data_IF_720791317660
#
_entry.id   IF_720791317660
#
_cell.length_a   1.000
_cell.length_b   1.000
_cell.length_c   1.000
_cell.angle_alpha   90.00
_cell.angle_beta   90.00
_cell.angle_gamma   90.00
#
_symmetry.space_group_name_H-M   'P 1'
#
loop_
_entity.id
_entity.type
_entity.pdbx_description
1 polymer ?
#
# COMPACT_ATOMS: atom_id res chain seq x y z
N UNK A 1 13.67 5.18 -7.21
CA UNK A 1 14.44 4.54 -8.94
C UNK A 1 13.50 3.40 -9.10
N UNK A 2 13.20 3.15 -10.47
CA UNK A 2 12.22 2.14 -10.94
C UNK A 2 12.01 1.64 -12.20
N UNK A 3 11.97 0.80 -12.75
CA UNK A 3 12.06 0.18 -13.96
C UNK A 3 10.51 -0.65 -14.42
N UNK A 4 10.50 -0.73 -15.68
CA UNK A 4 9.41 -1.22 -15.60
C UNK A 4 9.69 -2.22 -17.39
N UNK A 5 9.57 -3.17 -17.73
CA UNK A 5 9.52 -3.79 -19.02
C UNK A 5 8.37 -4.78 -19.53
N UNK A 6 7.85 -4.67 -20.38
CA UNK A 6 6.97 -4.89 -21.15
C UNK A 6 6.77 -5.46 -22.23
N UNK A 7 6.43 -6.92 -22.52
CA UNK A 7 6.51 -7.63 -23.76
C UNK A 7 4.78 -7.86 -24.40
N UNK A 8 4.94 -8.10 -25.80
CA UNK A 8 3.94 -8.41 -26.45
C UNK A 8 3.87 -9.22 -27.05
N UNK A 9 3.42 -10.49 -27.03
CA UNK A 9 3.45 -11.80 -27.92
C UNK A 9 2.17 -12.05 -28.42
N UNK A 10 2.49 -12.13 -30.30
CA UNK A 10 0.96 -12.28 -30.85
C UNK A 10 0.75 -14.05 -31.10
N UNK A 11 -0.02 -14.38 -30.56
CA UNK A 11 -0.20 -16.41 -29.89
C UNK A 11 -0.45 -16.40 -30.93
N UNK A 12 -2.15 -16.14 -31.12
CA UNK A 12 -2.49 -16.11 -32.98
C UNK A 12 -2.99 -14.84 -33.48
N UNK A 13 -3.71 -14.77 -34.18
CA UNK A 13 -4.31 -13.49 -35.09
C UNK A 13 -5.37 -12.99 -34.36
N UNK A 14 -6.23 -13.16 -33.22
CA UNK A 14 -6.79 -12.73 -32.63
C UNK A 14 -6.22 -12.80 -30.70
N UNK A 15 -5.03 -13.43 -30.58
CA UNK A 15 -4.54 -13.56 -28.79
C UNK A 15 -3.23 -13.43 -29.05
N UNK A 16 -3.62 -12.15 -27.99
CA UNK A 16 -2.09 -11.43 -27.36
C UNK A 16 -1.37 -11.87 -25.96
N UNK A 17 -0.74 -12.21 -26.09
CA UNK A 17 -0.11 -12.66 -24.69
C UNK A 17 1.17 -11.27 -24.17
N UNK A 18 0.73 -10.47 -23.03
CA UNK A 18 1.56 -9.57 -22.57
C UNK A 18 2.20 -10.37 -21.56
N UNK A 19 3.66 -9.78 -21.10
CA UNK A 19 3.95 -10.38 -19.65
C UNK A 19 5.50 -8.86 -19.77
N UNK A 20 5.28 -9.53 -18.19
CA UNK A 20 6.52 -8.28 -17.68
C UNK A 20 7.13 -7.91 -16.37
N UNK A 21 7.85 -7.32 -16.33
CA UNK A 21 8.26 -7.00 -14.63
C UNK A 21 8.18 -5.72 -14.00
N UNK A 22 7.70 -5.62 -12.92
CA UNK A 22 7.80 -3.65 -12.32
C UNK A 22 8.82 -4.53 -10.99
N UNK A 23 10.06 -3.29 -11.02
CA UNK A 23 10.96 -2.98 -10.12
C UNK A 23 10.09 -1.36 -9.86
N UNK A 24 10.37 -1.35 -8.26
CA UNK A 24 10.30 -0.13 -7.71
C UNK A 24 11.11 0.20 -6.71
N UNK A 25 12.17 1.04 -6.17
CA UNK A 25 12.71 1.34 -4.89
C UNK A 25 12.42 2.55 -4.41
N UNK A 26 11.95 2.78 -3.22
CA UNK A 26 11.80 4.24 -2.48
C UNK A 26 13.17 4.42 -1.77
N UNK A 27 12.74 5.23 -1.19
CA UNK A 27 14.09 5.86 0.11
C UNK A 27 14.10 6.83 0.69
N UNK A 28 13.57 7.10 1.67
CA UNK A 28 13.13 8.64 2.83
C UNK A 28 14.45 8.94 3.37
N UNK A 29 15.01 10.29 2.95
CA UNK A 29 16.46 11.02 3.25
C UNK A 29 15.70 12.07 4.39
N UNK A 30 15.56 12.47 5.76
CA UNK A 30 15.64 13.19 6.61
C UNK A 30 17.16 14.06 6.21
N UNK A 31 16.86 15.57 6.56
CA UNK A 31 18.07 16.21 6.69
C UNK A 31 19.30 15.80 8.05
N UNK A 32 18.61 15.14 9.03
CA UNK A 32 18.98 14.46 10.31
C UNK A 32 18.08 13.61 10.78
N UNK A 33 18.55 12.77 11.90
CA UNK A 33 17.79 11.98 12.67
C UNK A 33 18.12 12.83 13.92
N UNK A 34 16.37 12.82 14.45
CA UNK A 34 16.43 13.66 15.86
C UNK A 34 16.02 12.92 17.07
N UNK A 35 16.13 11.62 17.04
CA UNK A 35 15.59 10.41 18.03
C UNK A 35 16.23 10.84 19.20
N UNK A 36 17.49 11.11 19.44
CA UNK A 36 17.94 11.93 20.64
C UNK A 36 17.19 13.27 21.20
N UNK A 37 16.59 13.80 20.28
CA UNK A 37 15.60 14.82 21.10
C UNK A 37 14.61 14.41 21.47
N UNK A 38 14.19 13.23 21.50
CA UNK A 38 12.73 12.69 21.92
C UNK A 38 12.75 12.70 23.39
N UNK A 39 11.17 13.31 23.51
CA UNK A 39 10.95 13.50 24.65
C UNK A 39 9.06 13.73 24.87
N UNK A 40 8.53 12.88 26.28
CA UNK A 40 7.92 12.32 26.76
C UNK A 40 7.00 13.98 27.67
N UNK A 41 6.15 14.46 27.90
CA UNK A 41 5.43 15.10 28.47
C UNK A 41 5.08 14.43 30.04
N UNK A 42 5.39 15.10 31.03
CA UNK A 42 5.13 14.66 32.55
C UNK A 42 3.87 15.38 32.97
N UNK A 43 3.31 16.23 31.68
CA UNK A 43 1.56 16.28 32.26
C UNK A 43 0.77 15.69 31.69
N UNK A 44 -0.60 15.30 32.22
CA UNK A 44 -1.20 14.82 31.35
C UNK A 44 -3.13 15.90 31.61
N UNK A 45 -3.94 15.71 30.94
CA UNK A 45 -5.19 16.66 31.39
C UNK A 45 -6.14 15.83 31.85
N UNK A 46 -6.56 16.57 33.08
CA UNK A 46 -7.14 16.57 33.58
C UNK A 46 -9.09 15.85 33.86
N UNK A 47 -9.57 16.10 34.72
CA UNK A 47 -10.91 15.42 34.18
C UNK A 47 -11.81 16.99 33.98
N UNK A 48 -10.84 17.98 34.53
CA UNK A 48 -10.93 19.74 34.36
C UNK A 48 -10.66 20.26 33.42
N UNK A 49 -9.71 19.30 32.30
CA UNK A 49 -9.25 19.73 31.19
C UNK A 49 -8.08 20.28 31.74
N UNK A 50 -7.47 20.55 32.91
CA UNK A 50 -6.18 21.34 33.06
C UNK A 50 -5.10 20.21 32.99
N UNK A 51 -4.33 20.81 32.97
CA UNK A 51 -2.62 19.74 32.68
C UNK A 51 -2.23 19.47 34.31
N UNK A 52 -2.32 18.52 34.62
CA UNK A 52 -1.74 17.95 36.02
C UNK A 52 -0.68 16.59 35.53
N UNK A 53 0.27 16.85 36.51
CA UNK A 53 1.17 15.65 36.54
C UNK A 53 1.10 14.73 36.63
N UNK A 54 1.72 14.18 36.08
CA UNK A 54 1.46 11.90 36.27
C UNK A 54 2.09 11.43 37.56
N UNK A 55 1.63 10.76 37.99
CA UNK A 55 2.01 9.60 39.44
C UNK A 55 3.65 9.43 38.92
N UNK A 56 4.50 9.13 39.95
CA UNK A 56 5.75 9.00 39.93
C UNK A 56 6.26 7.87 39.00
N UNK A 57 5.38 6.56 38.85
CA UNK A 57 5.43 5.13 38.18
C UNK A 57 5.39 5.60 36.42
N UNK A 58 4.76 6.60 36.66
CA UNK A 58 4.28 7.31 34.88
C UNK A 58 5.47 8.21 34.62
N UNK A 59 6.31 8.76 35.20
CA UNK A 59 7.11 9.01 35.36
C UNK A 59 8.95 8.49 35.05
N UNK A 60 8.81 7.43 35.69
CA UNK A 60 9.88 6.79 35.67
C UNK A 60 9.57 5.87 34.18
N UNK A 61 8.56 5.26 34.11
CA UNK A 61 7.87 5.01 32.20
C UNK A 61 8.13 5.89 31.45
N UNK A 62 8.70 6.93 31.53
CA UNK A 62 8.76 7.66 30.27
C UNK A 62 9.74 7.92 30.68
N UNK A 63 10.73 7.61 31.73
CA UNK A 63 12.36 8.23 31.64
C UNK A 63 12.88 6.83 30.82
N UNK A 64 12.49 5.66 31.03
CA UNK A 64 12.56 4.42 29.76
C UNK A 64 12.34 4.27 28.93
N UNK A 65 11.14 4.39 28.42
CA UNK A 65 10.98 5.13 26.82
C UNK A 65 12.05 5.82 26.45
N UNK A 66 12.18 7.02 26.52
CA UNK A 66 13.09 8.05 26.47
C UNK A 66 14.55 7.55 26.07
N UNK A 67 14.84 6.97 27.13
CA UNK A 67 16.41 5.93 27.03
C UNK A 67 16.34 4.76 26.15
N UNK A 68 15.17 4.24 25.95
CA UNK A 68 14.94 3.50 24.53
C UNK A 68 15.28 4.32 23.20
N UNK A 69 14.09 5.14 22.99
CA UNK A 69 14.03 6.05 21.66
C UNK A 69 15.94 6.36 21.09
N UNK A 70 16.27 7.03 22.71
CA UNK A 70 17.69 7.31 22.18
C UNK A 70 18.69 6.52 22.00
N UNK A 71 18.69 5.19 22.07
CA UNK A 71 19.54 4.17 22.25
C UNK A 71 19.35 3.57 20.65
N UNK A 72 18.51 3.71 19.59
CA UNK A 72 18.36 3.57 18.45
C UNK A 72 19.45 4.68 17.62
N UNK A 73 20.11 3.43 16.89
CA UNK A 73 20.72 4.39 15.86
C UNK A 73 19.66 4.24 14.44
N UNK A 74 19.18 5.44 13.95
CA UNK A 74 18.48 5.52 12.94
C UNK A 74 19.19 5.46 11.84
N UNK A 75 18.67 4.58 10.57
CA UNK A 75 18.82 4.77 8.89
C UNK A 75 17.70 5.09 8.10
N UNK A 76 17.83 5.48 6.87
CA UNK A 76 16.72 5.63 5.88
C UNK A 76 15.61 4.95 5.60
N UNK A 77 14.71 4.96 5.66
CA UNK A 77 13.84 3.72 5.36
C UNK A 77 13.39 3.68 4.17
N UNK A 78 13.20 1.91 3.79
CA UNK A 78 13.40 1.80 2.22
C UNK A 78 12.16 1.18 2.29
N UNK A 79 11.60 0.87 0.79
CA UNK A 79 10.78 -0.08 0.32
C UNK A 79 11.39 -0.37 -1.04
N UNK A 80 10.62 -1.97 -1.38
CA UNK A 80 11.03 -2.46 -2.71
C UNK A 80 9.98 -3.15 -3.35
N UNK A 81 9.56 -2.94 -4.27
CA UNK A 81 8.10 -3.55 -4.93
C UNK A 81 9.03 -4.18 -6.09
N UNK A 82 8.40 -5.59 -6.15
CA UNK A 82 9.03 -5.67 -7.33
C UNK A 82 7.61 -6.88 -7.38
N UNK A 83 7.30 -7.08 -9.13
CA UNK A 83 6.17 -7.65 -9.19
C UNK A 83 6.01 -7.95 -10.95
N UNK A 84 5.85 -9.13 -11.31
CA UNK A 84 5.64 -10.06 -12.61
C UNK A 84 4.60 -10.46 -12.80
N UNK A 85 3.82 -10.24 -14.06
CA UNK A 85 2.70 -10.42 -14.68
C UNK A 85 2.77 -11.28 -15.49
N UNK A 86 2.01 -11.89 -15.88
CA UNK A 86 1.30 -12.48 -17.21
C UNK A 86 0.21 -12.34 -17.75
N UNK A 87 -0.68 -11.86 -18.69
CA UNK A 87 -2.22 -11.55 -18.83
C UNK A 87 -2.11 -12.08 -20.28
N UNK A 88 -3.15 -12.84 -20.75
CA UNK A 88 -3.88 -13.10 -22.19
C UNK A 88 -5.04 -12.49 -22.42
N UNK A 89 -5.12 -11.64 -23.76
CA UNK A 89 -6.20 -11.47 -24.19
C UNK A 89 -6.39 -11.93 -25.75
N UNK A 90 -7.81 -12.90 -25.58
CA UNK A 90 -8.44 -13.11 -26.71
C UNK A 90 -9.72 -13.04 -27.42
N UNK A 91 -9.66 -12.53 -28.58
CA UNK A 91 -10.93 -11.67 -29.56
C UNK A 91 -11.65 -12.70 -30.30
N UNK A 92 -13.07 -13.35 -29.91
CA UNK A 92 -13.73 -14.57 -30.60
C UNK A 92 -15.28 -13.71 -30.96
N UNK A 93 -15.33 -13.50 -31.82
CA UNK A 93 -17.08 -13.13 -32.63
C UNK A 93 -17.64 -12.37 -31.68
N UNK A 94 -16.89 -10.79 -31.54
CA UNK A 94 -17.35 -9.49 -30.55
C UNK A 94 -16.94 -9.41 -29.38
N UNK A 95 -16.65 -10.71 -28.31
CA UNK A 95 -16.07 -11.02 -27.51
C UNK A 95 -14.90 -10.76 -27.27
N UNK A 96 -14.00 -10.05 -26.29
CA UNK A 96 -12.86 -9.58 -26.04
C UNK A 96 -12.62 -10.01 -24.40
N UNK A 97 -12.05 -11.05 -24.29
CA UNK A 97 -11.22 -12.18 -23.11
C UNK A 97 -10.09 -11.56 -22.49
N UNK A 98 -10.00 -11.25 -21.26
CA UNK A 98 -8.93 -11.06 -20.66
C UNK A 98 -8.56 -11.86 -19.52
N UNK A 99 -7.63 -12.48 -19.10
CA UNK A 99 -7.53 -13.32 -17.83
C UNK A 99 -5.60 -13.35 -18.19
N UNK A 100 -5.68 -12.67 -16.55
CA UNK A 100 -4.45 -12.12 -15.82
C UNK A 100 -3.75 -12.67 -14.83
N UNK A 101 -2.80 -12.48 -14.31
CA UNK A 101 -2.14 -13.09 -12.80
C UNK A 101 -1.03 -12.21 -13.00
N UNK A 102 -0.66 -11.96 -11.68
CA UNK A 102 0.20 -10.49 -10.98
C UNK A 102 0.92 -11.38 -10.12
N UNK A 103 2.28 -11.24 -9.49
CA UNK A 103 2.66 -11.91 -8.68
C UNK A 103 3.23 -10.56 -8.02
N UNK A 104 3.13 -9.87 -6.83
CA UNK A 104 3.74 -8.81 -6.41
C UNK A 104 4.14 -9.06 -4.74
N UNK A 105 5.61 -8.95 -4.60
CA UNK A 105 6.28 -8.99 -3.61
C UNK A 105 7.14 -7.91 -3.16
N UNK A 106 6.68 -7.50 -2.02
CA UNK A 106 7.51 -6.22 -1.20
C UNK A 106 8.20 -6.86 -0.38
N UNK A 107 9.16 -5.52 0.34
CA UNK A 107 10.15 -5.32 1.16
C UNK A 107 10.51 -3.87 1.90
N UNK A 108 9.74 -3.50 2.67
CA UNK A 108 10.13 -2.61 3.73
C UNK A 108 11.01 -2.68 4.75
N UNK A 109 11.70 -1.12 4.59
CA UNK A 109 13.08 -1.46 5.72
C UNK A 109 12.43 -0.27 6.67
N UNK A 110 11.79 -0.34 8.04
CA UNK A 110 11.75 0.42 8.69
C UNK A 110 13.09 2.06 8.95
N UNK A 111 12.61 2.63 9.39
CA UNK A 111 13.67 3.55 10.20
C UNK A 111 14.79 2.88 11.31
N UNK A 112 14.32 1.96 12.22
CA UNK A 112 14.87 1.56 12.95
C UNK A 112 16.26 0.24 12.48
N UNK A 113 15.85 -0.04 11.11
CA UNK A 113 16.38 -1.32 10.63
C UNK A 113 15.99 -2.25 10.42
N UNK A 114 14.72 -2.49 11.01
CA UNK A 114 13.75 -3.75 11.17
C UNK A 114 13.00 -3.98 9.72
N UNK A 115 13.21 -4.93 9.06
CA UNK A 115 12.98 -5.39 7.42
C UNK A 115 11.99 -6.24 7.44
N UNK A 116 10.52 -6.31 7.32
CA UNK A 116 9.81 -6.88 6.51
C UNK A 116 9.12 -7.25 5.12
N UNK A 117 9.08 -8.24 4.72
CA UNK A 117 8.32 -8.38 3.51
C UNK A 117 7.48 -9.82 3.51
N UNK A 118 6.34 -9.72 2.06
CA UNK A 118 5.37 -10.56 1.64
C UNK A 118 4.71 -10.24 0.29
N UNK A 119 4.57 -11.35 -0.48
CA UNK A 119 4.21 -11.44 -1.31
C UNK A 119 2.50 -12.39 -1.69
N UNK A 120 1.95 -11.87 -2.77
CA UNK A 120 0.63 -11.55 -3.31
C UNK A 120 0.27 -12.16 -4.51
N UNK A 121 0.02 -13.38 -4.72
CA UNK A 121 -1.37 -13.66 -5.93
C UNK A 121 -2.23 -13.43 -6.68
N UNK A 122 -2.26 -12.49 -7.58
CA UNK A 122 -3.45 -11.53 -8.18
C UNK A 122 -3.91 -11.61 -9.27
N UNK A 123 -4.81 -13.00 -9.78
CA UNK A 123 -5.62 -13.25 -10.50
C UNK A 123 -6.41 -11.72 -10.61
N UNK A 124 -7.00 -11.63 -12.18
CA UNK A 124 -7.59 -10.92 -12.73
C UNK A 124 -8.52 -11.23 -14.07
N UNK A 125 -9.25 -11.12 -14.30
CA UNK A 125 -10.63 -11.51 -15.32
C UNK A 125 -11.35 -10.40 -15.42
N UNK A 126 -11.19 -10.29 -17.33
CA UNK A 126 -12.30 -9.55 -17.54
C UNK A 126 -12.90 -10.03 -19.03
N UNK A 127 -14.22 -9.53 -19.63
CA UNK A 127 -15.03 -9.48 -20.96
C UNK A 127 -14.96 -8.22 -20.86
N UNK A 128 -15.17 -7.96 -22.54
CA UNK A 128 -15.95 -6.90 -23.25
C UNK A 128 -16.79 -7.76 -24.46
N UNK A 129 -18.27 -6.98 -24.26
CA UNK A 129 -18.93 -7.90 -26.01
C UNK A 129 -19.31 -6.56 -26.13
N UNK A 130 -19.26 -6.78 -27.57
CA UNK A 130 -19.81 -5.49 -28.43
C UNK A 130 -20.60 -6.61 -29.69
N UNK A 131 -21.88 -6.54 -29.07
CA UNK A 131 -22.75 -7.14 -29.93
C UNK A 131 -23.33 -6.42 -31.01
N UNK A 132 -22.73 -5.29 -31.39
CA UNK A 132 -22.81 -4.02 -32.35
C UNK A 132 -21.82 -2.70 -32.26
N UNK A 133 -21.97 -2.76 -33.80
CA UNK A 133 -20.63 -1.54 -33.65
C UNK A 133 -20.59 -0.22 -33.09
N UNK A 134 -21.91 -0.36 -32.15
CA UNK A 134 -22.46 1.22 -31.37
C UNK A 134 -22.11 0.73 -29.53
N UNK A 135 -22.27 -0.25 -29.32
CA UNK A 135 -22.60 -1.26 -28.24
C UNK A 135 -21.84 -1.69 -27.79
N UNK A 136 -20.99 -1.69 -26.38
CA UNK A 136 -19.92 -2.29 -25.77
C UNK A 136 -20.54 -2.49 -24.22
N UNK A 137 -20.42 -3.57 -24.07
CA UNK A 137 -20.88 -4.06 -22.34
C UNK A 137 -19.47 -4.70 -21.70
N UNK A 138 -19.35 -4.20 -20.76
CA UNK A 138 -17.93 -4.63 -19.86
C UNK A 138 -18.16 -5.27 -18.40
N UNK A 139 -17.32 -6.27 -18.27
CA UNK A 139 -17.05 -7.01 -16.94
C UNK A 139 -16.09 -7.53 -16.79
N UNK A 140 -15.26 -7.21 -15.27
CA UNK A 140 -14.32 -7.32 -14.45
C UNK A 140 -14.20 -7.99 -13.31
N UNK A 141 -13.16 -8.76 -12.65
CA UNK A 141 -13.15 -9.37 -11.73
C UNK A 141 -11.23 -9.10 -11.41
N UNK A 142 -11.29 -8.55 -10.14
CA UNK A 142 -10.12 -8.09 -10.27
C UNK A 142 -9.33 -8.17 -9.01
N UNK A 143 -8.49 -8.59 -8.68
CA UNK A 143 -7.47 -8.80 -7.46
C UNK A 143 -6.39 -8.20 -8.03
N UNK A 144 -5.65 -7.26 -6.83
CA UNK A 144 -4.63 -6.25 -6.80
C UNK A 144 -3.91 -6.10 -5.24
N UNK A 145 -2.84 -5.77 -4.95
CA UNK A 145 -2.11 -6.06 -3.54
C UNK A 145 -1.34 -4.53 -3.87
N UNK A 146 -1.62 -3.83 -2.53
CA UNK A 146 -0.63 -2.35 -1.95
C UNK A 146 0.40 -2.70 -0.77
N UNK A 147 1.41 -3.06 -1.34
CA UNK A 147 2.80 -2.64 -0.18
C UNK A 147 2.26 -1.63 0.73
N UNK A 148 2.50 -1.99 2.07
CA UNK A 148 2.24 -1.21 3.01
C UNK A 148 3.15 0.32 2.96
N UNK A 149 2.90 1.43 3.32
CA UNK A 149 3.39 2.73 3.21
C UNK A 149 4.35 3.35 3.89
N UNK A 150 5.80 4.23 3.46
CA UNK A 150 6.82 4.50 4.57
C UNK A 150 5.82 5.88 5.41
N UNK A 151 6.42 5.42 6.26
CA UNK A 151 5.79 6.79 6.81
C UNK A 151 5.95 8.14 6.55
N UNK A 152 5.50 9.23 7.18
CA UNK A 152 5.41 10.21 6.68
C UNK A 152 7.13 10.73 6.90
N UNK A 153 7.36 11.38 5.17
CA UNK A 153 9.00 11.59 5.54
C UNK A 153 9.47 12.58 6.30
N UNK A 154 8.56 13.69 6.52
CA UNK A 154 8.94 14.92 7.41
C UNK A 154 8.89 14.07 8.72
N UNK A 155 8.43 13.41 8.85
CA UNK A 155 8.35 12.61 11.08
C UNK A 155 9.53 11.55 11.03
N UNK A 156 10.29 11.40 9.61
CA UNK A 156 11.31 10.40 9.77
C UNK A 156 12.20 10.09 10.46
N UNK A 157 12.97 11.87 11.37
CA UNK A 157 13.68 12.24 11.83
C UNK A 157 13.76 10.91 13.05
N UNK A 158 12.54 11.17 13.91
CA UNK A 158 12.04 10.08 14.91
C UNK A 158 12.13 11.07 16.05
N UNK A 159 11.86 12.31 16.11
CA UNK A 159 11.93 13.69 17.23
C UNK A 159 10.39 12.70 18.11
N UNK A 160 9.87 12.45 17.50
CA UNK A 160 8.83 11.50 17.53
C UNK A 160 8.17 10.73 18.06
N UNK A 161 9.31 9.94 17.71
CA UNK A 161 9.31 7.91 18.46
C UNK A 161 9.64 7.11 17.76
N UNK A 162 9.98 6.15 17.69
CA UNK A 162 10.25 5.01 16.23
C UNK A 162 8.89 4.33 15.62
N UNK A 163 8.98 4.60 14.69
CA UNK A 163 8.00 3.88 13.54
C UNK A 163 9.17 2.68 13.02
N UNK A 164 8.09 1.48 13.78
CA UNK A 164 8.60 0.24 13.07
C UNK A 164 7.04 -0.70 12.42
N UNK A 165 7.63 -1.68 12.07
CA UNK A 165 6.53 -2.57 11.33
C UNK A 165 6.55 -3.46 12.10
N UNK A 166 4.92 -4.36 12.19
CA UNK A 166 5.36 -5.59 12.81
C UNK A 166 5.64 -6.60 12.29
N UNK A 167 5.62 -7.69 12.96
CA UNK A 167 5.97 -9.13 12.26
C UNK A 167 4.85 -9.77 11.10
N UNK A 168 5.29 -10.44 10.27
CA UNK A 168 3.56 -11.07 9.42
C UNK A 168 2.97 -9.80 8.91
N UNK A 169 3.14 -8.68 9.27
CA UNK A 169 2.48 -7.52 8.37
C UNK A 169 2.70 -7.59 6.76
N UNK A 170 1.66 -7.61 6.32
CA UNK A 170 0.77 -8.20 4.97
C UNK A 170 0.56 -7.12 3.93
N UNK A 171 0.32 -6.83 2.56
CA UNK A 171 -0.28 -5.86 1.69
C UNK A 171 -1.36 -6.16 1.99
N UNK A 172 -2.04 -4.66 1.84
CA UNK A 172 -3.49 -4.57 1.57
C UNK A 172 -3.94 -5.37 0.43
N UNK A 173 -4.52 -6.07 0.10
CA UNK A 173 -5.36 -7.19 -0.84
C UNK A 173 -6.78 -6.15 -1.14
N UNK A 174 -6.85 -5.67 -2.15
CA UNK A 174 -7.99 -5.61 -2.96
C UNK A 174 -8.95 -6.44 -3.95
N UNK A 175 -10.44 -6.45 -4.02
CA UNK A 175 -10.45 -7.46 -4.86
C UNK A 175 -11.74 -6.36 -5.56
N UNK A 176 -11.86 -5.92 -6.83
CA UNK A 176 -12.95 -5.16 -7.40
C UNK A 176 -13.69 -5.77 -8.25
N UNK A 177 -14.93 -5.65 -8.17
CA UNK A 177 -15.63 -6.49 -9.54
C UNK A 177 -16.75 -4.76 -9.89
N UNK A 178 -16.52 -4.80 -11.36
CA UNK A 178 -17.38 -3.56 -11.91
C UNK A 178 -17.91 -4.26 -12.88
N UNK A 179 -19.31 -3.70 -13.46
CA UNK A 179 -19.60 -3.77 -14.41
C UNK A 179 -20.14 -2.22 -15.45
N UNK A 180 -20.06 -2.09 -16.68
CA UNK A 180 -20.47 -0.80 -17.24
C UNK A 180 -20.84 -1.35 -18.75
N UNK A 181 -21.35 -0.44 -19.57
CA UNK A 181 -21.54 -0.33 -20.76
C UNK A 181 -21.28 1.43 -21.40
N UNK A 182 -20.76 1.18 -22.79
CA UNK A 182 -20.68 1.89 -23.69
C UNK A 182 -21.64 2.24 -25.11
N UNK A 183 -21.90 3.61 -25.05
CA UNK A 183 -23.08 3.39 -26.64
C UNK A 183 -22.36 5.04 -27.26
N UNK A 184 -21.89 4.50 -28.46
CA UNK A 184 -21.84 5.87 -29.34
C UNK A 184 -21.67 5.44 -30.80
N UNK A 185 -23.18 6.96 -31.39
CA UNK A 185 -23.76 6.38 -32.85
C UNK A 185 -22.99 7.37 -33.73
N UNK A 186 -22.04 8.21 -33.64
CA UNK A 186 -21.50 9.61 -33.90
C UNK A 186 -22.23 10.70 -33.69
N UNK A 187 -23.08 10.56 -33.53
CA UNK A 187 -24.09 11.59 -32.65
C UNK A 187 -24.28 11.83 -31.64
N UNK A 188 -24.59 10.95 -30.65
CA UNK A 188 -25.03 10.68 -28.88
C UNK A 188 -24.28 9.87 -28.58
N UNK A 189 -23.54 9.99 -27.97
CA UNK A 189 -22.58 9.30 -26.80
C UNK A 189 -23.20 9.07 -25.20
N UNK A 190 -23.12 7.64 -24.66
CA UNK A 190 -23.43 7.15 -23.12
C UNK A 190 -22.37 6.40 -22.30
N UNK A 191 -22.71 6.55 -21.26
CA UNK A 191 -21.60 5.30 -20.71
C UNK A 191 -22.41 5.34 -19.41
N UNK A 192 -21.76 4.19 -18.41
CA UNK A 192 -22.14 3.74 -17.23
C UNK A 192 -21.26 2.63 -16.77
N UNK A 193 -20.93 2.86 -15.17
CA UNK A 193 -20.37 2.12 -14.64
C UNK A 193 -20.93 1.86 -13.55
N UNK A 194 -20.80 0.47 -12.50
CA UNK A 194 -21.14 0.19 -11.23
C UNK A 194 -20.40 -0.69 -10.68
N UNK A 195 -19.66 -0.65 -9.75
CA UNK A 195 -18.46 -0.95 -9.13
C UNK A 195 -18.66 -1.31 -7.86
N UNK A 196 -17.97 -2.86 -7.11
CA UNK A 196 -17.83 -3.07 -5.79
C UNK A 196 -16.55 -3.79 -5.28
N UNK A 197 -15.79 -2.75 -4.39
CA UNK A 197 -14.46 -2.92 -3.84
C UNK A 197 -14.48 -3.35 -2.59
N UNK A 198 -13.79 -4.54 -1.93
CA UNK A 198 -13.34 -4.80 -1.07
C UNK A 198 -12.04 -4.97 -0.83
N UNK A 199 -11.36 -4.53 0.54
CA UNK A 199 -10.16 -4.25 0.53
C UNK A 199 -9.76 -4.90 2.02
N UNK A 200 -9.21 -5.89 2.11
CA UNK A 200 -8.74 -6.85 2.93
C UNK A 200 -7.62 -6.31 3.82
N UNK A 201 -6.82 -6.91 4.99
CA UNK A 201 -5.64 -6.40 5.55
C UNK A 201 -5.19 -4.72 5.55
N UNK A 202 -6.45 -4.35 5.44
CA UNK A 202 -6.10 -2.53 5.49
C UNK A 202 -5.06 -2.12 6.73
N UNK A 203 -3.97 -1.90 6.11
CA UNK A 203 -2.99 -1.03 7.06
C UNK A 203 -2.87 0.68 7.47
N UNK A 204 -3.39 0.54 8.92
CA UNK A 204 -3.17 1.47 9.72
C UNK A 204 -1.68 1.98 10.18
N UNK A 205 -1.54 2.99 9.26
CA UNK A 205 -0.05 3.57 9.68
C UNK A 205 -0.50 4.32 11.25
N UNK A 206 1.03 3.84 12.23
CA UNK A 206 0.09 4.40 13.67
C UNK A 206 0.22 6.31 13.75
N UNK A 207 -0.99 6.03 13.82
CA UNK A 207 -1.70 7.54 13.74
C UNK A 207 -1.48 8.53 15.49
N UNK A 208 -1.31 7.87 16.30
CA UNK A 208 -2.01 7.95 17.83
C UNK A 208 -0.84 9.34 17.89
N UNK A 209 -2.01 11.07 18.33
CA UNK A 209 -0.95 12.17 18.85
C UNK A 209 -1.29 12.03 20.19
N UNK A 210 -1.53 10.81 20.90
CA UNK A 210 -1.34 11.56 22.17
C UNK A 210 -1.24 10.47 22.77
N UNK A 211 -0.56 8.44 22.30
CA UNK A 211 -0.41 8.05 23.39
C UNK A 211 1.29 7.97 23.21
N UNK A 212 2.00 7.86 24.10
CA UNK A 212 3.74 8.25 24.40
C UNK A 212 4.17 6.90 24.53
N UNK A 213 3.84 6.00 23.08
CA UNK A 213 4.82 4.49 23.23
C UNK A 213 6.03 5.10 22.34
N UNK A 214 7.33 4.35 22.97
CA UNK A 214 8.55 4.28 22.41
C UNK A 214 8.65 4.05 20.97
N UNK A 215 8.41 2.65 20.75
CA UNK A 215 8.00 2.37 19.07
C UNK A 215 6.78 2.25 19.08
N UNK A 216 6.27 1.96 17.88
CA UNK A 216 5.12 2.15 17.15
C UNK A 216 5.01 1.22 15.74
N UNK A 217 3.96 0.19 15.75
CA UNK A 217 4.21 -0.78 14.46
C UNK A 217 3.33 -0.64 13.84
N UNK A 218 3.44 -0.02 12.27
CA UNK A 218 2.50 -0.48 11.54
C UNK A 218 1.98 -1.95 11.70
N UNK A 219 0.80 -2.17 11.37
CA UNK A 219 -0.06 -3.79 11.40
C UNK A 219 -1.40 -3.49 10.75
N UNK A 220 -1.75 -4.69 10.24
CA UNK A 220 -3.30 -4.64 9.28
C UNK A 220 -4.02 -4.88 10.49
N UNK A 221 -5.32 -4.30 9.71
CA UNK A 221 -5.91 -4.02 11.00
C UNK A 221 -6.99 -5.17 10.46
#
# INVERSE_FOLDING_TARGET
RGANFNFDSRLAEQTLLKYGINYRHQEIKPQAFLNSKFEISDKKKGADGKEVDVDDAQKEKNRANEKIVHAYKLSNPTKTDTGAYIEAIHEIDGFTLTGGLRYDRFKVKTHDGKTVSSSNLNPSFGVIWQPHEHWSFSASHNYASRSPRLYDALQTHGKRGIISIADGTKAERARNTEIGFNYNDGTFAANGSYFWQTIKDALANPQNRHVSAAVREAVNA
#
